data_IF_342339418265
#
_entry.id   IF_342339418265
#
_cell.length_a   1.000
_cell.length_b   1.000
_cell.length_c   1.000
_cell.angle_alpha   90.00
_cell.angle_beta   90.00
_cell.angle_gamma   90.00
#
_symmetry.space_group_name_H-M   'P 1'
#
loop_
_entity.id
_entity.type
_entity.pdbx_description
1 polymer ?
#
# COMPACT_ATOMS: atom_id res chain seq x y z
N UNK A 1 87.44 -13.36 -19.69
CA UNK A 1 86.84 -12.44 -18.51
C UNK A 1 85.81 -11.84 -18.73
N UNK A 2 84.36 -12.11 -17.82
CA UNK A 2 83.35 -11.62 -18.30
C UNK A 2 82.74 -11.98 -16.80
N UNK A 3 82.44 -10.56 -15.62
CA UNK A 3 81.85 -10.95 -14.94
C UNK A 3 80.28 -11.13 -14.44
N UNK A 4 80.10 -11.98 -13.73
CA UNK A 4 78.55 -12.37 -13.57
C UNK A 4 77.72 -11.24 -13.09
N UNK A 5 76.36 -11.08 -13.72
CA UNK A 5 75.49 -10.37 -13.08
C UNK A 5 74.21 -10.73 -12.16
N UNK A 6 74.53 -10.55 -11.00
CA UNK A 6 73.83 -11.19 -10.01
C UNK A 6 71.89 -10.51 -10.48
N UNK A 7 70.99 -11.19 -10.77
CA UNK A 7 69.74 -10.48 -10.65
C UNK A 7 69.14 -10.98 -9.50
N UNK A 8 68.28 -9.57 -8.89
CA UNK A 8 67.37 -9.21 -7.85
C UNK A 8 66.27 -9.52 -7.99
N UNK A 9 65.71 -10.09 -7.32
CA UNK A 9 64.53 -10.57 -7.38
C UNK A 9 63.62 -10.04 -6.47
N UNK A 10 62.72 -8.93 -6.96
CA UNK A 10 62.21 -8.21 -6.35
C UNK A 10 60.71 -8.95 -6.28
N UNK A 11 60.66 -9.47 -4.64
CA UNK A 11 59.26 -10.27 -4.39
C UNK A 11 58.45 -8.81 -4.19
N UNK A 12 57.42 -8.45 -4.97
CA UNK A 12 56.55 -7.11 -4.67
C UNK A 12 55.17 -8.34 -3.84
N UNK A 13 55.07 -7.98 -2.55
CA UNK A 13 54.21 -8.34 -1.38
C UNK A 13 52.59 -7.52 -1.96
N UNK A 14 52.03 -8.11 -2.23
CA UNK A 14 50.78 -6.72 -2.94
C UNK A 14 49.98 -7.54 -1.17
N UNK A 15 49.91 -6.74 -0.51
CA UNK A 15 48.69 -6.87 0.99
C UNK A 15 47.44 -6.13 0.56
N UNK A 16 46.90 -6.47 -0.15
CA UNK A 16 45.08 -6.48 -0.33
C UNK A 16 44.88 -6.30 0.68
N UNK A 17 44.45 -5.02 1.42
CA UNK A 17 44.00 -4.42 2.40
C UNK A 17 42.27 -4.87 2.00
N UNK A 18 41.53 -5.53 2.17
CA UNK A 18 40.14 -5.98 2.15
C UNK A 18 39.60 -4.83 3.27
N UNK A 19 39.59 -3.93 2.85
CA UNK A 19 38.44 -2.95 3.50
C UNK A 19 37.02 -3.84 4.19
N UNK A 20 37.21 -4.80 5.10
CA UNK A 20 35.84 -5.11 5.47
C UNK A 20 35.07 -3.69 5.94
N UNK A 21 33.86 -3.81 5.49
CA UNK A 21 33.19 -2.66 6.11
C UNK A 21 32.04 -3.73 6.87
N UNK A 22 32.17 -3.71 8.29
CA UNK A 22 31.48 -4.31 8.90
C UNK A 22 30.61 -3.52 9.02
N UNK A 23 29.19 -3.46 8.39
CA UNK A 23 28.02 -3.19 8.59
C UNK A 23 27.84 -3.36 9.95
N UNK A 24 28.26 -2.61 11.27
CA UNK A 24 27.96 -2.33 12.54
C UNK A 24 26.25 -2.77 12.93
N UNK A 25 26.15 -3.99 12.95
CA UNK A 25 25.12 -4.26 13.10
C UNK A 25 24.98 -4.17 14.76
N UNK A 26 23.72 -3.37 14.81
CA UNK A 26 23.95 -2.83 16.28
C UNK A 26 23.17 -3.90 17.41
N UNK A 27 23.57 -4.20 17.99
CA UNK A 27 22.97 -5.58 19.24
C UNK A 27 21.95 -4.85 19.96
N UNK A 28 21.22 -5.35 20.51
CA UNK A 28 19.98 -5.28 20.89
C UNK A 28 20.41 -4.81 22.46
N UNK A 29 19.62 -3.61 23.23
CA UNK A 29 19.58 -3.59 24.29
C UNK A 29 18.50 -3.81 25.00
N UNK A 30 18.50 -4.04 26.25
CA UNK A 30 17.85 -4.14 27.27
C UNK A 30 17.23 -2.82 28.17
N UNK A 31 17.48 -1.70 27.91
CA UNK A 31 16.88 -0.31 28.09
C UNK A 31 16.77 0.40 27.14
N UNK A 32 16.18 -0.32 26.18
CA UNK A 32 16.14 0.53 24.78
C UNK A 32 15.37 -0.54 23.87
N UNK A 33 14.32 0.46 23.28
CA UNK A 33 13.52 -0.28 22.48
C UNK A 33 13.83 0.90 20.95
N UNK A 34 13.98 -0.50 19.75
CA UNK A 34 14.78 0.47 18.83
C UNK A 34 14.09 -0.01 17.38
N UNK A 35 12.96 1.40 17.10
CA UNK A 35 11.83 1.00 16.31
C UNK A 35 12.75 1.57 15.28
N UNK A 36 12.19 0.81 13.65
CA UNK A 36 12.18 1.10 12.34
C UNK A 36 10.86 1.52 11.77
N UNK A 37 10.98 2.53 11.20
CA UNK A 37 9.62 3.60 10.88
C UNK A 37 10.03 4.44 9.90
N UNK A 38 9.01 4.26 8.19
CA UNK A 38 9.50 5.13 7.23
C UNK A 38 8.98 6.85 7.33
N UNK A 39 9.95 7.09 6.69
CA UNK A 39 9.71 8.82 6.82
C UNK A 39 8.45 9.51 6.20
N UNK A 40 7.95 8.93 5.57
CA UNK A 40 6.57 9.67 4.79
C UNK A 40 5.49 9.50 6.15
N UNK A 41 5.84 8.47 7.21
CA UNK A 41 4.71 7.78 8.46
C UNK A 41 5.19 8.66 9.29
N UNK A 42 4.07 8.66 10.38
CA UNK A 42 3.67 9.33 11.99
C UNK A 42 4.73 9.30 12.67
N UNK A 43 6.53 8.90 12.54
CA UNK A 43 7.80 9.14 13.18
C UNK A 43 7.81 9.56 14.08
N UNK A 44 7.62 11.05 14.38
CA UNK A 44 7.12 12.10 15.17
C UNK A 44 6.19 12.08 16.43
N UNK A 45 5.11 11.04 15.86
CA UNK A 45 3.91 10.74 16.62
C UNK A 45 4.47 9.83 17.84
N UNK A 46 5.20 8.67 17.29
CA UNK A 46 6.29 7.49 17.71
C UNK A 46 7.18 7.95 18.70
N UNK A 47 7.54 9.27 18.54
CA UNK A 47 8.86 9.97 19.36
C UNK A 47 7.92 10.13 20.78
N UNK A 48 6.80 11.29 20.24
CA UNK A 48 6.29 11.50 21.46
C UNK A 48 5.44 10.58 22.30
N UNK A 49 5.26 9.39 21.74
CA UNK A 49 4.68 8.51 22.82
C UNK A 49 5.86 7.77 23.14
N UNK A 50 6.84 7.17 22.61
CA UNK A 50 7.97 6.87 23.11
C UNK A 50 8.54 7.64 24.28
N UNK A 51 8.40 8.80 24.36
CA UNK A 51 9.25 9.71 25.40
C UNK A 51 7.78 9.42 26.55
N UNK A 52 6.91 9.05 26.47
CA UNK A 52 5.60 9.07 27.22
C UNK A 52 6.36 7.38 28.36
N UNK A 53 6.32 6.47 27.65
CA UNK A 53 6.97 5.10 27.66
C UNK A 53 8.03 5.52 28.42
N UNK A 54 8.89 6.17 27.76
CA UNK A 54 10.36 5.76 28.57
C UNK A 54 10.11 6.46 30.25
N UNK A 55 9.75 7.70 30.38
CA UNK A 55 8.90 8.29 31.85
C UNK A 55 8.82 7.10 32.44
N UNK A 56 7.26 6.06 32.22
CA UNK A 56 6.77 5.35 32.57
C UNK A 56 7.37 3.77 33.13
N UNK A 57 8.41 3.48 32.29
CA UNK A 57 8.80 2.52 32.30
C UNK A 57 10.36 2.31 32.40
N UNK A 58 11.20 3.80 32.41
CA UNK A 58 12.62 4.04 32.18
C UNK A 58 13.03 2.72 31.18
N UNK A 59 12.66 2.92 29.55
CA UNK A 59 12.94 2.05 28.98
C UNK A 59 12.98 2.93 27.71
N UNK A 60 14.04 3.37 26.97
CA UNK A 60 14.23 4.02 26.01
C UNK A 60 13.88 3.93 25.12
N UNK A 61 12.79 4.48 24.19
CA UNK A 61 12.39 4.31 23.11
C UNK A 61 12.92 5.36 21.99
N UNK A 62 13.69 4.76 21.08
CA UNK A 62 14.62 5.12 19.95
C UNK A 62 13.93 4.75 18.28
N UNK A 63 13.31 5.54 17.20
CA UNK A 63 12.61 5.79 16.60
C UNK A 63 13.96 6.44 15.46
N UNK A 64 14.10 5.51 14.21
CA UNK A 64 15.14 5.49 13.07
C UNK A 64 14.29 5.59 11.58
N UNK A 65 15.05 6.07 10.45
CA UNK A 65 14.38 6.02 9.69
C UNK A 65 15.31 5.75 8.51
N UNK A 66 15.28 4.31 8.46
CA UNK A 66 16.06 3.78 7.60
C UNK A 66 16.31 4.20 6.11
N UNK A 67 16.85 4.27 5.18
CA UNK A 67 16.25 4.41 3.79
C UNK A 67 16.68 2.76 3.16
N UNK A 68 15.44 2.40 2.43
CA UNK A 68 15.49 1.56 1.63
C UNK A 68 14.93 0.42 2.73
N UNK A 69 14.47 0.25 4.32
CA UNK A 69 13.64 -0.40 5.19
C UNK A 69 13.36 -1.30 5.16
N UNK A 70 12.91 -1.87 3.91
CA UNK A 70 12.70 -3.53 3.96
C UNK A 70 13.61 -4.02 3.67
N UNK A 71 14.76 -3.86 2.60
CA UNK A 71 15.86 -4.51 2.39
C UNK A 71 17.18 -5.01 3.56
N UNK A 72 16.76 -3.77 3.99
CA UNK A 72 17.93 -3.22 5.74
C UNK A 72 17.51 -4.34 6.85
N UNK A 73 16.10 -4.35 6.94
CA UNK A 73 15.02 -4.88 7.80
C UNK A 73 15.64 -6.63 7.32
N UNK A 74 15.38 -6.79 6.33
CA UNK A 74 15.66 -8.45 5.75
C UNK A 74 17.30 -8.82 6.39
N UNK A 75 18.09 -8.14 6.09
CA UNK A 75 19.15 -7.93 6.20
C UNK A 75 19.66 -7.91 7.38
N UNK A 76 19.17 -7.18 8.05
CA UNK A 76 19.80 -6.85 9.88
C UNK A 76 18.85 -8.51 10.66
N UNK A 77 17.51 -8.64 10.62
CA UNK A 77 16.91 -9.66 11.38
C UNK A 77 17.62 -11.38 10.87
N UNK A 78 18.07 -11.18 9.69
CA UNK A 78 19.06 -12.33 9.02
C UNK A 78 20.12 -12.73 9.61
N UNK A 79 20.17 -11.44 10.48
CA UNK A 79 21.42 -11.81 11.29
C UNK A 79 22.05 -11.50 12.57
N UNK A 80 20.45 -11.88 12.75
CA UNK A 80 20.04 -11.32 14.66
C UNK A 80 20.35 -10.05 15.11
N UNK A 81 19.84 -9.62 14.36
CA UNK A 81 19.98 -7.73 14.73
C UNK A 81 18.59 -7.09 14.18
N UNK A 82 19.02 -5.49 14.12
CA UNK A 82 18.00 -4.72 13.53
C UNK A 82 17.21 -3.99 14.87
N UNK A 83 15.88 -3.61 14.25
CA UNK A 83 15.19 -2.83 15.47
C UNK A 83 14.20 -4.11 16.09
N UNK A 84 13.74 -3.87 16.91
CA UNK A 84 12.82 -4.59 18.27
C UNK A 84 11.61 -4.54 17.51
N UNK A 85 11.11 -3.43 16.59
CA UNK A 85 9.94 -3.43 16.14
C UNK A 85 10.06 -2.83 14.54
N UNK A 86 9.86 -2.88 13.76
CA UNK A 86 9.51 -2.89 12.50
C UNK A 86 8.02 -2.25 11.45
N UNK A 87 7.81 -0.87 11.32
CA UNK A 87 6.48 -0.87 10.66
C UNK A 87 6.60 -0.92 9.05
N UNK A 88 5.97 -1.69 8.78
CA UNK A 88 5.53 -1.36 7.36
C UNK A 88 4.10 -2.40 6.84
N UNK A 89 3.98 -2.29 5.50
CA UNK A 89 2.72 -2.41 5.00
C UNK A 89 2.41 -4.54 5.02
N UNK A 90 1.72 -4.70 5.34
CA UNK A 90 1.17 -6.00 5.44
C UNK A 90 1.80 -7.46 4.51
N UNK A 91 1.59 -6.33 3.20
CA UNK A 91 2.30 -6.98 2.00
C UNK A 91 3.56 -8.31 2.28
N UNK A 92 4.64 -7.58 3.38
CA UNK A 92 5.77 -8.28 3.39
C UNK A 92 5.56 -9.08 4.08
N UNK A 93 4.51 -9.02 5.41
CA UNK A 93 4.58 -10.31 6.39
C UNK A 93 4.48 -11.59 6.04
N UNK A 94 4.22 -11.92 5.31
CA UNK A 94 3.81 -13.54 4.92
C UNK A 94 5.03 -13.68 4.54
N UNK A 95 6.00 -13.30 3.24
CA UNK A 95 7.80 -13.21 3.35
C UNK A 95 8.46 -13.50 4.39
N UNK A 96 8.57 -12.44 5.52
CA UNK A 96 9.34 -12.03 6.39
C UNK A 96 8.84 -13.40 7.78
N UNK A 97 8.04 -13.47 7.92
CA UNK A 97 7.02 -14.76 8.32
C UNK A 97 7.93 -16.31 8.18
N UNK A 98 7.68 -16.37 6.82
CA UNK A 98 8.22 -17.50 6.36
C UNK A 98 9.86 -17.56 6.31
N UNK A 99 10.39 -17.18 6.34
CA UNK A 99 11.67 -16.20 5.93
C UNK A 99 11.92 -16.25 7.72
N UNK A 100 11.54 -16.39 8.66
CA UNK A 100 11.57 -16.12 10.52
C UNK A 100 11.87 -15.35 10.95
N UNK A 101 11.97 -14.44 10.05
CA UNK A 101 12.23 -13.00 10.77
C UNK A 101 11.41 -12.01 11.80
N UNK A 102 10.34 -12.62 11.62
CA UNK A 102 9.07 -12.04 12.60
C UNK A 102 8.53 -12.72 13.74
N UNK A 103 8.45 -12.58 14.63
CA UNK A 103 7.84 -13.32 15.69
C UNK A 103 6.81 -13.31 15.66
N UNK A 104 5.92 -14.26 15.65
CA UNK A 104 4.31 -14.67 16.19
C UNK A 104 4.06 -13.94 17.39
N UNK A 105 2.92 -12.95 17.04
CA UNK A 105 2.30 -12.19 18.54
C UNK A 105 0.92 -12.43 18.69
N UNK A 106 0.92 -12.92 19.86
CA UNK A 106 -0.03 -13.07 20.93
C UNK A 106 -1.20 -12.25 21.51
N UNK A 107 -1.80 -11.26 21.08
CA UNK A 107 -2.09 -9.61 21.21
C UNK A 107 -3.01 -10.03 22.49
N UNK A 108 -3.54 -9.47 23.59
CA UNK A 108 -4.49 -9.00 24.85
C UNK A 108 -5.62 -9.52 23.71
N UNK A 109 -6.12 -10.58 24.69
CA UNK A 109 -8.05 -10.95 24.29
C UNK A 109 -9.16 -9.22 24.27
N UNK A 110 -8.47 -8.08 25.50
CA UNK A 110 -9.12 -7.03 24.96
C UNK A 110 -8.76 -6.20 23.72
N UNK A 111 -7.12 -5.71 23.20
CA UNK A 111 -6.88 -5.34 22.26
C UNK A 111 -7.27 -5.74 21.28
N UNK A 112 -7.08 -7.12 21.18
CA UNK A 112 -7.80 -8.12 19.56
C UNK A 112 -9.37 -7.59 19.81
N UNK A 113 -10.21 -7.35 20.89
CA UNK A 113 -11.27 -7.06 20.27
C UNK A 113 -11.93 -5.45 19.95
N UNK A 114 -10.72 -4.60 20.35
CA UNK A 114 -10.43 -3.88 20.03
C UNK A 114 -10.57 -3.03 18.60
N UNK A 115 -10.27 -4.15 17.49
CA UNK A 115 -9.58 -4.03 16.47
C UNK A 115 -9.96 -4.87 15.45
N UNK A 116 -10.18 -3.64 14.05
CA UNK A 116 -10.73 -4.39 13.28
C UNK A 116 -10.73 -5.53 12.68
N UNK A 117 -11.75 -6.73 12.09
CA UNK A 117 -10.56 -8.35 12.12
C UNK A 117 -9.94 -8.23 10.87
N UNK A 118 -10.59 -6.70 9.63
CA UNK A 118 -9.63 -7.18 8.26
C UNK A 118 -8.42 -6.86 8.47
N UNK A 119 -7.77 -6.02 9.88
CA UNK A 119 -6.15 -5.90 10.32
C UNK A 119 -5.92 -6.94 10.62
N UNK A 120 -6.32 -7.89 11.68
CA UNK A 120 -6.13 -9.30 11.96
C UNK A 120 -5.77 -9.79 10.64
N UNK A 121 -6.91 -10.01 10.20
CA UNK A 121 -6.50 -10.90 8.83
C UNK A 121 -5.44 -10.81 8.11
N UNK A 122 -5.14 -9.61 7.75
CA UNK A 122 -4.04 -9.22 7.04
C UNK A 122 -2.93 -9.04 7.49
N UNK A 123 -2.84 -9.00 8.80
CA UNK A 123 -1.45 -9.78 9.52
C UNK A 123 -1.11 -11.13 9.99
N UNK A 124 -2.38 -12.04 9.28
CA UNK A 124 -2.20 -13.56 10.16
C UNK A 124 -1.52 -14.09 8.72
N UNK A 125 -0.61 -15.09 9.09
CA UNK A 125 0.35 -16.13 8.15
C UNK A 125 0.31 -17.50 8.55
N UNK A 126 -0.44 -18.31 7.48
CA UNK A 126 0.10 -19.76 8.28
C UNK A 126 -1.17 -20.16 9.43
N UNK A 127 -2.14 -19.42 9.86
CA UNK A 127 -2.82 -19.11 11.20
C UNK A 127 -1.89 -18.42 12.33
N UNK A 128 -1.13 -17.84 12.39
CA UNK A 128 -0.45 -17.50 13.38
C UNK A 128 -0.41 -15.72 12.61
N UNK A 129 -0.75 -14.74 13.78
CA UNK A 129 -0.45 -13.01 13.74
C UNK A 129 1.16 -13.03 13.78
N UNK A 130 1.17 -11.93 12.47
CA UNK A 130 2.63 -11.41 12.67
C UNK A 130 2.83 -9.96 12.93
N UNK A 131 2.02 -9.29 13.34
CA UNK A 131 1.96 -8.05 13.73
C UNK A 131 0.59 -7.31 13.81
N UNK A 132 0.81 -6.20 14.53
CA UNK A 132 -0.36 -5.24 14.94
C UNK A 132 -1.13 -4.21 13.56
N UNK A 133 -1.97 -4.35 13.32
CA UNK A 133 -3.04 -3.50 12.29
C UNK A 133 -2.75 -2.10 12.68
N UNK A 134 -2.62 -1.31 12.20
CA UNK A 134 -2.76 0.26 12.79
C UNK A 134 -3.41 1.09 11.89
N UNK A 135 -2.97 1.23 10.19
CA UNK A 135 -4.42 1.79 9.40
C UNK A 135 -4.62 0.83 8.42
N UNK A 136 -5.65 1.19 7.72
CA UNK A 136 -6.49 0.83 6.84
C UNK A 136 -6.34 1.42 5.49
N UNK A 137 -5.68 1.69 4.21
CA UNK A 137 -5.55 1.76 2.80
C UNK A 137 -6.39 1.20 2.03
N UNK A 138 -7.77 1.90 1.31
CA UNK A 138 -7.96 1.41 -0.13
C UNK A 138 -7.87 2.71 -0.74
N UNK A 139 -7.73 2.81 -2.25
CA UNK A 139 -8.45 3.42 -2.83
C UNK A 139 -9.86 4.03 -3.16
N UNK A 140 -10.01 5.00 -3.70
CA UNK A 140 -11.41 5.83 -3.77
C UNK A 140 -11.91 6.63 -4.80
N UNK A 141 -13.22 6.89 -5.17
CA UNK A 141 -13.25 7.91 -6.12
C UNK A 141 -13.02 9.22 -5.91
N UNK A 142 -12.28 10.24 -6.23
CA UNK A 142 -11.96 11.53 -6.12
C UNK A 142 -13.03 12.41 -6.97
N UNK A 143 -13.61 13.39 -6.73
CA UNK A 143 -13.87 14.05 -7.71
C UNK A 143 -14.21 15.32 -7.28
N UNK A 144 -14.16 16.46 -8.33
CA UNK A 144 -14.13 18.07 -8.68
C UNK A 144 -15.69 18.09 -8.25
N UNK A 145 -15.99 18.86 -7.23
CA UNK A 145 -17.51 19.14 -6.25
C UNK A 145 -17.68 20.47 -7.35
N UNK A 146 -16.95 21.19 -7.97
CA UNK A 146 -17.40 22.65 -8.74
C UNK A 146 -17.55 21.93 -10.51
N UNK A 147 -17.04 20.79 -10.88
CA UNK A 147 -17.31 20.08 -12.06
C UNK A 147 -18.87 19.11 -11.88
N UNK A 148 -18.60 18.60 -11.03
CA UNK A 148 -19.52 17.61 -10.61
C UNK A 148 -19.72 17.25 -9.28
N UNK A 149 -20.94 18.04 -8.59
CA UNK A 149 -21.83 18.15 -7.19
C UNK A 149 -22.18 16.28 -6.59
N UNK A 150 -22.34 15.84 -7.43
CA UNK A 150 -22.67 14.15 -6.94
C UNK A 150 -21.87 13.71 -8.47
N UNK A 151 -20.87 12.60 -7.40
CA UNK A 151 -20.23 11.28 -9.00
C UNK A 151 -21.36 10.71 -9.20
N UNK A 152 -20.94 9.73 -10.29
CA UNK A 152 -22.03 8.73 -10.53
C UNK A 152 -21.48 7.29 -9.31
N UNK A 153 -23.37 6.57 -9.45
CA UNK A 153 -22.84 5.59 -9.05
C UNK A 153 -22.53 4.20 -9.11
N UNK A 154 -22.07 4.35 -10.65
CA UNK A 154 -22.00 3.15 -11.30
C UNK A 154 -20.82 3.46 -12.67
N UNK A 155 -20.15 2.71 -13.07
CA UNK A 155 -19.38 3.09 -14.34
C UNK A 155 -20.23 2.76 -15.17
N UNK A 156 -21.59 2.70 -15.34
CA UNK A 156 -21.89 2.51 -16.98
C UNK A 156 -22.87 4.23 -17.03
N UNK A 157 -23.46 5.09 -15.46
CA UNK A 157 -23.30 6.10 -15.68
C UNK A 157 -22.26 7.38 -16.15
N UNK A 158 -21.24 6.92 -16.02
CA UNK A 158 -19.97 7.58 -17.08
C UNK A 158 -20.40 8.03 -18.86
N UNK A 159 -21.29 7.03 -19.06
CA UNK A 159 -21.12 7.29 -20.84
C UNK A 159 -22.04 8.27 -21.01
N UNK A 160 -22.88 8.31 -20.47
CA UNK A 160 -23.94 9.84 -21.14
C UNK A 160 -23.68 10.99 -19.86
N UNK A 161 -22.58 10.77 -19.15
CA UNK A 161 -22.17 11.81 -17.99
C UNK A 161 -21.05 12.80 -19.08
N UNK A 162 -20.03 11.75 -20.06
CA UNK A 162 -19.34 11.77 -20.66
C UNK A 162 -19.19 13.18 -21.54
N UNK A 163 -20.48 12.77 -22.24
CA UNK A 163 -21.41 13.60 -23.65
C UNK A 163 -21.38 15.10 -22.70
N UNK A 164 -21.79 15.01 -21.41
CA UNK A 164 -22.26 16.12 -21.16
C UNK A 164 -20.72 17.12 -20.64
N UNK A 165 -20.19 16.28 -19.91
CA UNK A 165 -18.60 16.91 -19.61
C UNK A 165 -18.37 17.53 -20.69
N UNK A 166 -18.16 16.64 -21.88
CA UNK A 166 -17.21 17.26 -23.41
C UNK A 166 -17.60 18.70 -23.33
N UNK A 167 -18.94 19.27 -23.27
CA UNK A 167 -19.77 20.65 -23.53
C UNK A 167 -19.57 22.01 -22.68
N UNK A 168 -18.98 21.28 -21.54
CA UNK A 168 -18.55 22.09 -20.03
C UNK A 168 -17.36 22.71 -20.26
N UNK A 169 -17.49 24.19 -20.04
CA UNK A 169 -16.05 24.69 -19.76
C UNK A 169 -15.63 24.27 -18.52
N UNK A 170 -14.06 24.56 -19.10
CA UNK A 170 -12.54 24.28 -18.27
C UNK A 170 -13.15 25.63 -16.93
N UNK A 171 -13.16 25.04 -15.40
CA UNK A 171 -13.23 25.79 -14.67
C UNK A 171 -12.11 26.87 -14.75
N UNK A 172 -12.06 27.92 -14.46
CA UNK A 172 -11.12 28.89 -14.23
C UNK A 172 -10.17 29.00 -15.84
N UNK A 173 -10.65 28.69 -16.61
CA UNK A 173 -9.91 28.79 -18.44
C UNK A 173 -11.12 29.54 -19.40
N UNK A 174 -10.69 30.35 -20.26
CA UNK A 174 -11.17 31.45 -20.88
C UNK A 174 -10.98 30.66 -22.01
N UNK A 175 -12.12 30.32 -22.61
CA UNK A 175 -12.58 29.68 -23.72
C UNK A 175 -11.92 28.32 -23.84
N UNK A 176 -11.94 27.35 -22.41
CA UNK A 176 -11.46 25.89 -22.93
C UNK A 176 -12.44 25.41 -22.56
N UNK A 177 -13.25 24.44 -23.36
CA UNK A 177 -14.40 23.41 -22.99
C UNK A 177 -13.35 21.94 -23.15
N UNK A 178 -14.22 20.99 -23.02
CA UNK A 178 -14.14 19.60 -22.55
C UNK A 178 -13.41 19.04 -21.70
N UNK A 179 -14.00 18.87 -20.77
CA UNK A 179 -13.52 18.01 -19.37
C UNK A 179 -14.11 16.76 -19.49
N UNK A 180 -12.63 15.95 -19.04
CA UNK A 180 -12.42 14.58 -19.48
C UNK A 180 -13.47 13.83 -17.94
N UNK A 181 -14.10 12.76 -18.12
CA UNK A 181 -14.99 12.36 -17.03
C UNK A 181 -14.05 11.49 -15.72
N UNK A 182 -12.64 11.03 -16.05
CA UNK A 182 -12.47 9.89 -15.30
C UNK A 182 -10.72 10.24 -15.70
N UNK A 183 -9.88 9.95 -14.55
CA UNK A 183 -8.67 9.24 -15.06
C UNK A 183 -8.33 8.58 -14.17
N UNK A 184 -7.40 7.45 -14.01
CA UNK A 184 -6.35 6.56 -13.34
C UNK A 184 -5.60 5.75 -13.49
N UNK A 185 -3.93 5.62 -13.18
CA UNK A 185 -3.00 4.92 -13.61
C UNK A 185 -3.90 3.31 -14.14
N UNK A 186 -3.77 3.43 -15.72
CA UNK A 186 -4.48 2.51 -16.28
C UNK A 186 -3.79 0.99 -16.17
N UNK A 187 -2.37 1.38 -16.42
CA UNK A 187 -1.69 0.27 -16.50
C UNK A 187 -1.27 -0.68 -15.08
N UNK A 188 -1.40 0.19 -14.34
CA UNK A 188 -1.21 -0.09 -13.16
C UNK A 188 -1.59 -1.03 -12.00
N UNK A 189 -1.92 -2.56 -11.71
CA UNK A 189 -2.89 -3.39 -11.47
C UNK A 189 -3.43 -2.48 -10.04
N UNK A 190 -3.11 -1.98 -9.18
CA UNK A 190 -3.16 -1.63 -8.05
C UNK A 190 -4.22 -0.88 -8.05
N UNK A 191 -4.35 0.51 -9.35
CA UNK A 191 -5.61 0.77 -9.82
C UNK A 191 -6.25 0.32 -10.47
N UNK A 192 -6.47 -0.61 -11.44
CA UNK A 192 -7.21 -1.05 -12.75
C UNK A 192 -8.05 -2.51 -11.72
N UNK A 193 -7.54 -3.31 -10.55
CA UNK A 193 -7.54 -4.17 -10.36
C UNK A 193 -9.22 -4.07 -9.42
N UNK A 194 -9.26 -3.23 -8.87
CA UNK A 194 -10.57 -2.82 -8.44
C UNK A 194 -12.27 -3.38 -9.39
N UNK A 195 -11.76 -2.79 -10.85
CA UNK A 195 -12.76 -2.66 -11.59
C UNK A 195 -12.88 -4.50 -12.40
N UNK A 196 -11.65 -5.13 -12.04
CA UNK A 196 -11.58 -6.46 -12.50
C UNK A 196 -12.08 -7.17 -11.49
N UNK A 197 -12.25 -6.82 -10.22
CA UNK A 197 -12.82 -7.72 -8.90
C UNK A 197 -14.39 -7.46 -8.35
N UNK A 198 -14.57 -6.65 -8.98
CA UNK A 198 -15.99 -5.86 -8.71
C UNK A 198 -17.26 -7.45 -9.35
N UNK A 199 -16.74 -8.05 -10.37
CA UNK A 199 -17.90 -9.23 -10.56
C UNK A 199 -17.08 -10.62 -10.10
N UNK A 200 -16.41 -10.07 -9.28
CA UNK A 200 -15.16 -11.67 -8.65
C UNK A 200 -14.34 -12.57 -9.50
N UNK A 201 -13.58 -10.94 -10.26
CA UNK A 201 -12.07 -11.41 -10.65
C UNK A 201 -11.28 -11.10 -9.05
N UNK A 202 -10.23 -12.23 -8.93
CA UNK A 202 -9.88 -11.99 -7.41
C UNK A 202 -7.98 -12.43 -8.04
N UNK A 203 -7.30 -11.94 -7.18
CA UNK A 203 -5.57 -12.16 -7.45
C UNK A 203 -5.23 -13.88 -7.06
N UNK A 204 -5.18 -14.50 -5.78
CA UNK A 204 -4.95 -15.57 -5.57
C UNK A 204 -6.89 -16.23 -4.64
N UNK A 205 -6.87 -17.61 -4.90
CA UNK A 205 -7.93 -18.23 -3.91
C UNK A 205 -7.73 -18.09 -2.81
N UNK A 206 -8.36 -17.32 -2.23
CA UNK A 206 -8.80 -17.44 -0.43
C UNK A 206 -9.05 -18.93 -0.14
N UNK A 207 -8.22 -19.60 0.73
CA UNK A 207 -8.77 -20.65 1.51
C UNK A 207 -8.31 -20.00 3.02
N UNK A 208 -9.06 -21.15 4.23
CA UNK A 208 -9.15 -21.27 5.38
C UNK A 208 -7.48 -21.03 5.51
N UNK A 209 -6.54 -21.45 5.14
CA UNK A 209 -5.09 -21.47 5.92
C UNK A 209 -4.32 -20.42 4.74
N UNK A 210 -4.99 -19.71 3.98
CA UNK A 210 -4.52 -18.76 3.21
C UNK A 210 -4.27 -18.34 2.23
N UNK A 211 -3.61 -18.42 0.96
CA UNK A 211 -3.83 -18.01 -0.62
C UNK A 211 -3.47 -19.44 -1.07
N UNK A 212 -4.33 -19.92 -2.00
CA UNK A 212 -3.64 -21.35 -3.28
C UNK A 212 -3.13 -20.05 -4.35
N UNK A 213 -2.09 -19.87 -4.02
CA UNK A 213 -0.87 -19.31 -4.89
C UNK A 213 -1.38 -19.79 -6.74
N UNK A 214 -1.67 -21.42 -6.83
CA UNK A 214 -1.53 -21.83 -8.02
C UNK A 214 -3.04 -21.84 -8.71
N UNK A 215 -3.84 -20.84 -8.43
CA UNK A 215 -5.31 -20.53 -8.09
C UNK A 215 -5.54 -19.35 -8.37
N UNK A 216 -6.26 -18.33 -9.40
CA UNK A 216 -6.07 -16.69 -10.32
C UNK A 216 -7.29 -17.00 -10.34
N UNK A 217 -8.10 -16.13 -10.97
CA UNK A 217 -9.23 -15.41 -10.86
C UNK A 217 -9.17 -14.31 -11.60
N UNK A 218 -7.73 -14.00 -12.19
CA UNK A 218 -7.35 -12.70 -13.63
C UNK A 218 -8.13 -12.53 -14.43
N UNK A 219 -9.14 -14.20 -14.70
CA UNK A 219 -9.00 -14.59 -16.28
C UNK A 219 -10.38 -15.16 -16.24
N UNK A 220 -11.44 -14.97 -15.21
CA UNK A 220 -12.22 -15.38 -14.82
C UNK A 220 -13.57 -14.77 -15.38
N UNK A 221 -15.00 -14.76 -15.67
CA UNK A 221 -16.03 -14.09 -16.30
C UNK A 221 -16.02 -12.78 -15.89
N UNK A 222 -16.03 -12.95 -14.32
CA UNK A 222 -16.32 -11.32 -13.85
C UNK A 222 -14.89 -10.36 -14.32
N UNK A 223 -13.89 -11.19 -13.87
CA UNK A 223 -12.53 -10.44 -14.55
C UNK A 223 -12.32 -9.60 -15.89
N UNK A 224 -13.20 -10.40 -16.81
CA UNK A 224 -13.03 -10.56 -17.93
C UNK A 224 -14.67 -9.43 -18.67
N UNK A 225 -15.41 -9.30 -17.68
CA UNK A 225 -16.36 -8.01 -17.37
C UNK A 225 -16.08 -6.64 -17.34
N UNK A 226 -14.96 -6.45 -15.92
CA UNK A 226 -14.14 -5.64 -16.06
C UNK A 226 -13.13 -4.98 -16.95
N UNK A 227 -12.32 -6.21 -17.38
CA UNK A 227 -11.70 -5.81 -18.91
C UNK A 227 -12.28 -4.76 -19.94
N UNK A 228 -13.39 -5.64 -20.40
CA UNK A 228 -14.22 -5.29 -21.27
C UNK A 228 -14.88 -3.24 -21.07
N UNK A 229 -15.65 -2.99 -19.36
CA UNK A 229 -15.47 -2.09 -19.56
C UNK A 229 -14.60 -0.96 -19.67
N UNK A 230 -12.95 -1.34 -18.64
CA UNK A 230 -12.35 -0.73 -19.40
C UNK A 230 -12.15 -0.32 -20.64
N UNK A 231 -12.06 -1.45 -21.73
CA UNK A 231 -11.89 -1.03 -23.00
C UNK A 231 -12.78 -0.12 -23.35
N UNK A 232 -14.37 -0.51 -22.80
CA UNK A 232 -15.32 0.42 -23.46
C UNK A 232 -15.09 1.76 -23.34
N UNK A 233 -14.47 2.16 -21.49
CA UNK A 233 -14.75 3.46 -21.19
C UNK A 233 -13.31 4.12 -21.72
N UNK A 234 -12.28 3.62 -22.30
CA UNK A 234 -11.22 4.23 -23.50
C UNK A 234 -11.82 4.26 -24.40
N UNK A 235 -12.27 3.52 -25.54
CA UNK A 235 -13.09 3.33 -26.91
C UNK A 235 -14.13 4.70 -26.76
N UNK A 236 -15.22 4.53 -25.84
CA UNK A 236 -16.02 5.76 -25.91
C UNK A 236 -15.57 6.99 -25.69
N UNK A 237 -14.46 7.73 -25.00
CA UNK A 237 -14.50 8.31 -25.15
C UNK A 237 -14.22 9.03 -23.40
N UNK A 238 -14.44 7.79 -22.54
CA UNK A 238 -14.98 8.41 -20.82
C UNK A 238 -13.63 8.42 -20.38
N UNK A 239 -12.99 7.74 -20.51
CA UNK A 239 -10.94 8.13 -20.54
C UNK A 239 -10.16 8.02 -21.50
N UNK A 240 -9.52 8.74 -21.33
CA UNK A 240 -7.93 8.94 -22.51
C UNK A 240 -7.54 7.70 -22.44
N UNK A 241 -6.27 7.27 -23.43
CA UNK A 241 -5.29 6.61 -23.50
C UNK A 241 -4.17 6.78 -22.73
N UNK A 242 -3.10 5.87 -22.42
CA UNK A 242 -2.02 6.09 -21.57
C UNK A 242 -1.91 7.35 -20.68
N UNK A 243 -3.06 6.93 -19.65
CA UNK A 243 -3.06 7.38 -18.48
C UNK A 243 -2.26 6.77 -17.30
N UNK A 244 -0.71 7.61 -16.55
CA UNK A 244 -0.36 7.16 -15.70
C UNK A 244 -0.50 8.12 -14.95
N UNK A 245 -0.06 8.04 -13.28
CA UNK A 245 -0.58 8.69 -12.19
C UNK A 245 -0.32 10.50 -12.59
N UNK A 246 0.75 10.76 -12.94
CA UNK A 246 1.86 11.77 -13.27
C UNK A 246 0.72 12.57 -14.20
N UNK A 247 0.29 12.18 -15.41
CA UNK A 247 -0.91 12.71 -16.27
C UNK A 247 -2.52 12.68 -15.51
N UNK A 248 -2.91 11.91 -14.51
CA UNK A 248 -4.03 11.83 -13.89
C UNK A 248 -4.12 13.01 -13.10
N UNK A 249 -3.24 13.35 -11.87
CA UNK A 249 -2.83 14.58 -10.95
C UNK A 249 -2.61 15.58 -11.73
N UNK A 250 -1.66 15.88 -12.58
CA UNK A 250 -1.74 16.92 -13.28
C UNK A 250 -2.98 17.57 -13.95
N UNK A 251 -3.42 16.72 -14.44
CA UNK A 251 -4.88 16.90 -15.23
C UNK A 251 -6.19 17.04 -14.67
N UNK A 252 -6.16 16.95 -13.07
CA UNK A 252 -7.41 17.25 -12.01
C UNK A 252 -6.89 18.47 -11.59
N UNK A 253 -5.64 18.87 -10.87
CA UNK A 253 -5.10 19.73 -10.00
C UNK A 253 -5.44 21.51 -11.13
N UNK A 254 -5.29 20.52 -12.66
CA UNK A 254 -5.61 21.76 -13.97
C UNK A 254 -7.31 21.81 -14.25
N UNK A 255 -7.95 21.13 -13.20
CA UNK A 255 -9.49 21.14 -13.52
C UNK A 255 -10.45 20.30 -14.68
N UNK A 256 -9.30 19.83 -15.50
CA UNK A 256 -9.59 19.30 -16.84
C UNK A 256 -10.15 18.01 -17.12
N UNK A 257 -9.83 17.18 -15.43
CA UNK A 257 -10.82 15.53 -15.55
C UNK A 257 -11.70 15.95 -14.08
N UNK A 258 -13.11 15.48 -14.08
CA UNK A 258 -13.90 15.83 -13.18
C UNK A 258 -13.68 14.62 -12.24
N UNK A 259 -13.14 13.50 -12.71
CA UNK A 259 -12.93 12.78 -11.16
C UNK A 259 -11.58 11.65 -11.96
N UNK A 260 -11.11 10.89 -10.40
CA UNK A 260 -10.12 10.57 -10.62
C UNK A 260 -10.31 9.34 -9.30
N UNK A 261 -9.58 8.17 -10.15
CA UNK A 261 -9.31 6.82 -8.95
C UNK A 261 -7.66 7.29 -7.56
N UNK A 262 -7.76 7.35 -6.71
CA UNK A 262 -6.29 7.46 -6.18
C UNK A 262 -6.69 7.13 -4.79
N UNK A 263 -5.28 7.42 -3.48
CA UNK A 263 -5.68 7.06 -2.52
C UNK A 263 -5.75 8.33 -1.70
N UNK A 264 -5.61 8.17 -0.03
CA UNK A 264 -5.66 9.18 0.83
C UNK A 264 -4.22 10.34 0.82
N UNK A 265 -3.22 9.18 0.39
CA UNK A 265 -1.90 10.17 -0.03
C UNK A 265 -1.75 11.05 -1.05
N UNK A 266 -3.21 11.18 -1.72
CA UNK A 266 -3.08 12.47 -2.74
C UNK A 266 -3.80 13.85 -1.94
N UNK A 267 -4.75 13.17 -0.74
CA UNK A 267 -5.07 14.53 -0.29
C UNK A 267 -4.35 15.87 0.29
N UNK A 268 -3.00 15.50 0.92
CA UNK A 268 -2.77 16.46 1.82
C UNK A 268 -2.10 17.70 0.04
N UNK A 269 -1.83 17.17 -1.00
CA UNK A 269 -1.91 18.28 -2.35
C UNK A 269 -2.72 18.72 -2.64
N UNK A 270 -3.98 18.14 -2.60
CA UNK A 270 -5.64 18.62 -3.13
C UNK A 270 -5.71 19.88 -1.98
N UNK A 271 -5.42 19.75 -0.82
CA UNK A 271 -6.06 20.26 0.11
C UNK A 271 -5.41 21.93 -0.20
N UNK A 272 -3.66 21.33 -0.31
CA UNK A 272 -2.85 22.40 -0.78
C UNK A 272 -3.39 23.05 -2.33
N UNK A 273 -3.94 22.55 -3.11
CA UNK A 273 -4.27 23.10 -4.43
C UNK A 273 -5.70 23.90 -4.02
N UNK A 274 -6.90 24.03 -2.98
CA UNK A 274 -7.53 24.51 -2.98
C UNK A 274 -8.90 24.15 -4.00
N UNK A 275 -8.85 23.01 -4.33
CA UNK A 275 -9.60 22.32 -4.99
C UNK A 275 -10.99 21.91 -4.56
N UNK A 276 -12.20 22.22 -4.76
CA UNK A 276 -13.49 21.58 -3.80
C UNK A 276 -13.27 20.42 -4.60
N UNK A 277 -12.82 19.10 -3.93
CA UNK A 277 -13.01 17.93 -4.04
C UNK A 277 -14.15 17.25 -2.93
N UNK A 278 -14.55 15.69 -3.53
CA UNK A 278 -14.97 14.71 -2.59
C UNK A 278 -14.59 13.64 -2.84
N UNK A 279 -14.80 13.00 -1.93
CA UNK A 279 -13.99 11.87 -2.23
C UNK A 279 -15.46 10.57 -1.52
N UNK A 280 -15.42 9.66 -2.45
CA UNK A 280 -16.55 8.67 -2.59
C UNK A 280 -16.26 7.11 -2.78
N UNK A 281 -17.56 6.32 -2.54
CA UNK A 281 -16.86 4.84 -2.83
C UNK A 281 -17.23 4.54 -4.19
N UNK A 282 -16.06 3.63 -4.95
CA UNK A 282 -15.69 3.39 -5.94
C UNK A 282 -17.46 2.84 -6.91
N UNK A 283 -17.08 3.25 -7.96
CA UNK A 283 -18.28 2.81 -8.51
C UNK A 283 -18.58 1.75 -9.11
N UNK A 284 -19.79 1.12 -9.05
CA UNK A 284 -20.32 -0.17 -9.06
C UNK A 284 -20.17 -0.58 -10.23
N UNK A 285 -20.09 -2.23 -10.80
CA UNK A 285 -20.28 -2.28 -12.38
C UNK A 285 -21.35 -3.23 -11.90
N UNK A 286 -22.56 -3.37 -12.67
CA UNK A 286 -23.51 -4.15 -12.93
C UNK A 286 -24.30 -4.28 -11.57
N UNK A 287 -24.35 -3.17 -10.76
CA UNK A 287 -24.82 -3.03 -9.64
C UNK A 287 -23.78 -3.87 -8.64
N UNK A 288 -22.40 -4.30 -8.51
CA UNK A 288 -21.86 -5.26 -7.56
C UNK A 288 -20.41 -4.17 -7.09
N UNK A 289 -20.29 -3.83 -6.40
CA UNK A 289 -19.02 -2.66 -5.79
C UNK A 289 -17.80 -3.19 -6.47
N UNK A 290 -16.91 -2.50 -7.12
CA UNK A 290 -15.58 -2.33 -7.30
C UNK A 290 -14.84 -2.68 -6.46
N UNK A 291 -13.48 -3.45 -5.98
CA UNK A 291 -13.38 -4.22 -4.95
C UNK A 291 -11.71 -3.63 -5.13
N UNK A 292 -11.55 -2.55 -4.18
CA UNK A 292 -10.41 -1.57 -3.48
C UNK A 292 -9.06 -3.41 -3.48
N UNK A 293 -7.52 -2.91 -3.38
CA UNK A 293 -6.82 -3.59 -2.84
C UNK A 293 -7.26 -2.94 -1.30
N UNK A 294 -7.24 -3.48 -0.24
CA UNK A 294 -6.61 -3.10 1.02
C UNK A 294 -5.39 -3.17 1.67
N UNK A 295 -4.62 -2.20 1.92
CA UNK A 295 -3.55 -2.30 2.76
C UNK A 295 -3.60 -2.14 3.89
N UNK A 296 -2.87 -2.85 4.76
CA UNK A 296 -3.04 -3.05 6.07
C UNK A 296 -1.40 -2.47 6.36
N UNK A 297 -1.28 -0.87 7.08
CA UNK A 297 -0.14 -0.67 7.78
C UNK A 297 0.20 -1.19 9.18
N UNK A 298 1.06 -1.80 9.62
CA UNK A 298 1.37 -2.04 11.07
C UNK A 298 2.31 -2.10 11.23
N UNK A 299 2.53 -2.66 12.50
CA UNK A 299 3.62 -2.65 13.60
C UNK A 299 4.34 -4.65 13.37
N UNK A 300 5.13 -4.77 13.48
CA UNK A 300 6.03 -6.40 13.31
C UNK A 300 6.82 -6.37 14.46
N UNK A 301 7.26 -7.40 15.38
CA UNK A 301 8.28 -7.50 16.00
C UNK A 301 9.54 -8.46 15.64
N UNK A 302 10.82 -7.93 15.15
CA UNK A 302 11.51 -8.88 14.85
C UNK A 302 11.97 -10.04 15.70
N UNK A 303 12.27 -11.41 15.24
CA UNK A 303 12.15 -12.36 15.59
C UNK A 303 13.61 -12.48 16.60
N UNK A 304 14.25 -12.10 16.09
CA UNK A 304 15.71 -11.88 16.93
C UNK A 304 15.80 -11.47 18.15
N UNK A 305 14.70 -9.94 18.33
CA UNK A 305 14.66 -9.38 19.13
C UNK A 305 14.23 -10.04 20.58
N UNK A 306 15.27 -9.93 21.62
CA UNK A 306 14.86 -10.36 23.09
C UNK A 306 13.90 -9.60 24.12
N UNK A 307 13.67 -8.47 23.24
CA UNK A 307 12.62 -7.19 23.85
C UNK A 307 11.43 -7.75 23.72
N UNK A 308 10.40 -8.74 23.44
CA UNK A 308 9.54 -9.02 22.45
C UNK A 308 7.81 -8.74 23.28
N UNK A 309 8.55 -8.99 24.84
CA UNK A 309 7.14 -8.26 25.29
C UNK A 309 7.50 -7.18 26.01
N UNK A 310 8.50 -6.36 26.29
CA UNK A 310 8.37 -5.15 26.31
C UNK A 310 7.96 -4.22 24.58
N UNK A 311 8.22 -4.83 23.76
CA UNK A 311 7.67 -3.74 22.47
C UNK A 311 6.02 -4.25 22.28
N UNK A 312 5.42 -5.52 22.83
CA UNK A 312 4.34 -5.45 23.06
C UNK A 312 3.22 -4.74 23.79
N UNK A 313 4.34 -4.78 25.18
CA UNK A 313 3.53 -3.54 25.98
C UNK A 313 3.45 -2.10 25.64
N UNK A 314 4.61 -1.65 24.81
CA UNK A 314 4.59 -0.77 24.04
C UNK A 314 3.51 -0.24 23.04
N UNK A 315 3.46 -1.60 22.52
CA UNK A 315 2.67 -1.35 21.08
C UNK A 315 0.71 -1.30 22.08
N UNK A 316 0.66 -2.55 22.78
CA UNK A 316 -0.89 -2.44 23.22
C UNK A 316 -1.49 -1.26 24.29
N UNK A 317 -0.57 -0.77 25.08
CA UNK A 317 -0.46 -0.23 26.48
C UNK A 317 -0.18 1.13 26.01
N UNK A 318 0.46 1.83 25.02
CA UNK A 318 0.98 3.29 24.84
C UNK A 318 0.82 3.38 23.35
N UNK A 319 1.44 3.24 22.23
CA UNK A 319 1.10 3.81 21.22
C UNK A 319 -0.45 3.00 20.27
N UNK A 320 -0.56 2.13 20.53
CA UNK A 320 -1.97 1.64 19.74
C UNK A 320 -3.45 1.55 20.13
N UNK A 321 -3.17 2.97 21.73
CA UNK A 321 -4.61 3.37 22.12
C UNK A 321 -5.08 4.06 21.20
N UNK A 322 -6.14 4.93 22.11
CA UNK A 322 -6.95 5.75 21.21
C UNK A 322 -5.77 7.10 21.58
N UNK A 323 -5.32 7.35 22.34
CA UNK A 323 -4.24 8.38 22.75
C UNK A 323 -3.14 8.42 21.68
N UNK A 324 -2.15 7.04 22.48
CA UNK A 324 -1.32 7.06 20.50
C UNK A 324 -1.81 7.27 19.70
N UNK A 325 -2.51 6.37 19.05
CA UNK A 325 -3.17 7.12 17.69
C UNK A 325 -3.45 8.39 17.57
N UNK A 326 -3.90 9.36 18.58
CA UNK A 326 -4.39 10.39 18.13
C UNK A 326 -3.14 11.23 17.87
N UNK A 327 -2.06 10.53 18.47
CA UNK A 327 -0.98 11.84 19.23
C UNK A 327 -0.08 11.87 17.39
N UNK A 328 -0.08 9.94 17.23
CA UNK A 328 0.13 10.11 15.62
C UNK A 328 -0.22 10.24 14.25
N UNK A 329 -1.63 10.31 14.81
CA UNK A 329 -2.70 10.84 13.51
C UNK A 329 -2.44 12.76 13.62
N UNK A 330 -2.18 13.61 14.60
CA UNK A 330 -2.10 14.89 14.58
C UNK A 330 -0.66 15.36 13.77
N UNK A 331 0.17 14.11 13.81
CA UNK A 331 1.87 14.38 13.32
C UNK A 331 1.54 14.27 11.72
N UNK A 332 1.19 12.76 11.71
CA UNK A 332 0.51 12.42 9.81
C UNK A 332 -0.49 11.93 10.24
N UNK A 333 -1.39 12.11 9.33
CA UNK A 333 -3.45 11.54 9.39
C UNK A 333 -2.75 10.26 8.57
N UNK A 334 -3.74 9.23 9.57
CA UNK A 334 -3.42 7.97 9.50
C UNK A 334 -4.65 7.76 8.63
N UNK A 335 -5.48 8.13 8.06
CA UNK A 335 -6.53 7.89 7.33
C UNK A 335 -7.77 7.11 7.90
N UNK A 336 -7.89 5.83 7.17
CA UNK A 336 -8.65 4.66 8.14
C UNK A 336 -8.48 3.94 9.06
N UNK A 337 -8.15 3.72 10.08
CA UNK A 337 -7.97 3.15 11.15
C UNK A 337 -8.43 2.03 11.50
N UNK A 338 -7.39 0.76 12.33
CA UNK A 338 -7.89 -0.72 12.57
C UNK A 338 -8.57 -0.58 13.95
N UNK A 339 -8.00 0.63 14.73
CA UNK A 339 -8.23 0.80 16.08
C UNK A 339 -10.03 1.31 16.09
N UNK A 340 -11.44 0.52 16.50
CA UNK A 340 -12.34 0.50 15.80
C UNK A 340 -13.22 1.73 17.08
N UNK A 341 -12.41 2.08 18.05
CA UNK A 341 -13.00 2.82 18.97
C UNK A 341 -12.72 4.56 18.41
N UNK A 342 -11.31 4.66 17.61
CA UNK A 342 -11.10 5.74 17.05
C UNK A 342 -11.58 5.95 15.56
N UNK A 343 -12.16 4.85 14.78
CA UNK A 343 -12.71 4.41 13.38
C UNK A 343 -13.92 5.73 13.92
N UNK A 344 -14.64 5.03 14.80
CA UNK A 344 -15.60 5.77 14.95
C UNK A 344 -15.85 7.48 15.33
N UNK A 345 -14.54 7.80 15.48
CA UNK A 345 -14.35 9.50 15.56
C UNK A 345 -13.78 10.27 14.10
N UNK A 346 -13.14 8.94 13.77
CA UNK A 346 -12.78 9.75 12.24
C UNK A 346 -13.67 9.40 11.16
N UNK A 347 -14.63 8.70 11.43
CA UNK A 347 -15.72 8.27 10.23
C UNK A 347 -16.91 10.22 10.38
N UNK A 348 -16.65 11.02 11.34
CA UNK A 348 -16.97 12.09 10.82
C UNK A 348 -16.58 13.13 9.82
N UNK A 349 -15.55 12.95 9.01
CA UNK A 349 -14.72 12.93 7.89
C UNK A 349 -15.60 12.15 6.68
N UNK A 350 -15.80 12.66 5.91
CA UNK A 350 -16.89 12.13 4.52
C UNK A 350 -15.75 11.56 4.26
N UNK A 351 -14.31 11.99 3.86
CA UNK A 351 -13.11 11.40 2.97
C UNK A 351 -12.70 10.10 3.86
N UNK A 352 -12.82 9.85 4.91
CA UNK A 352 -12.68 9.14 5.76
C UNK A 352 -13.64 7.43 5.94
N UNK A 353 -14.84 8.45 5.90
CA UNK A 353 -16.22 7.29 5.71
C UNK A 353 -16.09 6.43 4.17
N UNK A 354 -15.99 7.55 3.21
CA UNK A 354 -15.86 7.16 2.16
C UNK A 354 -14.81 5.77 1.76
N UNK A 355 -13.79 6.48 2.13
CA UNK A 355 -12.15 5.13 2.28
C UNK A 355 -12.85 4.12 2.82
N UNK A 356 -12.73 3.90 3.91
CA UNK A 356 -13.49 3.15 5.32
C UNK A 356 -14.66 2.14 4.51
N UNK A 357 -15.83 3.06 3.66
CA UNK A 357 -16.20 2.17 2.78
C UNK A 357 -15.99 1.00 1.60
N UNK A 358 -14.63 1.51 1.30
CA UNK A 358 -13.88 1.09 -0.21
C UNK A 358 -13.12 -0.56 1.08
N UNK A 359 -12.76 0.01 1.82
CA UNK A 359 -11.76 -1.22 2.67
C UNK A 359 -13.03 -2.32 3.21
N UNK A 360 -14.01 -1.83 3.56
CA UNK A 360 -15.21 -3.37 3.82
C UNK A 360 -15.72 -4.04 2.54
N UNK A 361 -15.85 -3.63 1.15
CA UNK A 361 -16.16 -4.09 0.43
C UNK A 361 -15.10 -4.40 -0.20
N UNK A 362 -13.56 -4.19 -0.01
CA UNK A 362 -12.46 -4.48 -0.62
C UNK A 362 -11.97 -5.83 -0.52
N UNK A 363 -10.66 -6.12 -1.30
CA UNK A 363 -9.82 -7.00 -1.17
C UNK A 363 -8.50 -7.24 -0.25
N UNK A 364 -8.55 -7.83 0.39
CA UNK A 364 -7.13 -7.59 1.59
C UNK A 364 -6.04 -8.17 0.33
N UNK A 365 -4.81 -7.29 0.15
CA UNK A 365 -3.81 -7.73 -0.81
C UNK A 365 -3.36 -8.78 0.00
N UNK A 366 -3.11 -9.96 -1.11
CA UNK A 366 -2.26 -10.99 -0.77
C UNK A 366 -0.74 -10.99 -0.24
N UNK A 367 -0.73 -11.31 1.30
CA UNK A 367 0.51 -11.26 1.85
C UNK A 367 1.83 -12.13 1.26
N UNK A 368 1.63 -12.63 0.47
CA UNK A 368 2.61 -14.01 -0.15
C UNK A 368 3.58 -13.58 -1.26
N UNK A 369 4.76 -14.37 -1.30
CA UNK A 369 5.93 -13.77 -2.45
C UNK A 369 5.39 -13.87 -3.41
N UNK A 370 4.24 -14.51 -4.37
CA UNK A 370 3.97 -14.64 -5.85
C UNK A 370 3.53 -13.58 -6.27
N UNK A 371 2.97 -12.43 -5.05
CA UNK A 371 2.39 -11.31 -5.16
C UNK A 371 3.19 -10.50 -6.41
N UNK A 372 4.75 -10.85 -6.29
CA UNK A 372 5.50 -10.28 -7.79
C UNK A 372 5.34 -10.56 -8.99
N UNK A 373 4.85 -11.59 -9.41
CA UNK A 373 4.44 -12.32 -10.63
C UNK A 373 3.24 -11.69 -11.06
N UNK A 374 2.25 -11.52 -10.26
CA UNK A 374 1.08 -10.88 -9.92
C UNK A 374 0.92 -9.56 -11.01
N UNK A 375 1.94 -8.55 -10.08
CA UNK A 375 1.92 -6.91 -10.36
C UNK A 375 2.67 -7.19 -12.23
N UNK A 376 3.61 -8.09 -12.27
CA UNK A 376 4.55 -7.97 -13.53
C UNK A 376 3.43 -8.27 -14.62
N UNK A 377 3.04 -9.77 -14.30
CA UNK A 377 1.93 -10.14 -15.54
C UNK A 377 0.64 -9.34 -15.90
N UNK A 378 0.05 -8.63 -14.54
CA UNK A 378 -1.21 -7.97 -14.53
C UNK A 378 -0.62 -6.52 -15.41
N UNK A 379 0.27 -5.95 -14.69
CA UNK A 379 1.04 -4.60 -16.07
C UNK A 379 0.94 -4.90 -17.27
N UNK A 380 1.77 -5.84 -17.64
CA UNK A 380 1.93 -6.12 -19.48
C UNK A 380 0.69 -6.58 -19.40
N UNK A 381 -0.42 -6.99 -19.18
CA UNK A 381 -1.87 -7.23 -19.74
C UNK A 381 -2.32 -5.91 -19.99
N UNK A 382 -2.25 -5.34 -18.80
CA UNK A 382 -3.52 -3.51 -18.80
C UNK A 382 -2.27 -3.11 -19.53
N UNK A 383 -1.53 -2.71 -20.05
CA UNK A 383 -0.75 -2.18 -21.40
C UNK A 383 -1.03 -2.17 -22.34
N UNK A 384 -1.10 -3.74 -22.40
CA UNK A 384 -1.39 -4.09 -23.94
C UNK A 384 -3.25 -4.04 -24.19
N UNK A 385 -3.28 -3.92 -22.99
CA UNK A 385 -5.16 -3.76 -23.28
C UNK A 385 -5.23 -2.17 -23.55
N UNK A 386 -5.06 -1.67 -22.86
CA UNK A 386 -4.95 0.07 -22.54
C UNK A 386 -4.52 0.40 -23.67
N UNK A 387 -3.26 0.20 -24.54
CA UNK A 387 -2.61 0.26 -25.83
C UNK A 387 -3.61 -0.29 -26.66
N UNK A 388 -4.49 -1.31 -26.57
CA UNK A 388 -5.20 -1.70 -28.05
C UNK A 388 -4.32 -2.93 -28.76
N UNK A 389 -2.80 -3.48 -28.03
CA UNK A 389 -2.04 -4.04 -28.86
C UNK A 389 -2.58 -5.39 -28.58
N UNK A 390 -3.38 -5.67 -27.58
CA UNK A 390 -4.16 -7.17 -27.02
C UNK A 390 -5.29 -7.23 -27.09
N UNK A 391 -6.31 -7.92 -27.50
CA UNK A 391 -7.81 -7.77 -26.68
C UNK A 391 -7.42 -8.59 -25.38
N UNK A 392 -8.29 -7.67 -24.95
CA UNK A 392 -8.23 -8.42 -23.34
C UNK A 392 -8.76 -9.52 -22.41
N UNK A 393 -9.36 -10.37 -23.54
CA UNK A 393 -9.39 -11.95 -23.24
C UNK A 393 -8.35 -12.84 -23.05
N UNK A 394 -7.34 -12.44 -24.09
CA UNK A 394 -5.73 -13.15 -24.43
C UNK A 394 -5.18 -12.60 -23.99
N UNK A 395 -5.07 -11.38 -23.33
CA UNK A 395 -4.45 -10.59 -22.39
C UNK A 395 -4.37 -11.15 -21.12
N UNK A 396 -5.75 -11.37 -20.24
CA UNK A 396 -5.84 -11.59 -19.37
C UNK A 396 -5.37 -13.34 -19.31
N UNK A 397 -5.83 -14.01 -20.16
CA UNK A 397 -5.38 -15.39 -20.37
C UNK A 397 -3.98 -15.86 -19.95
N UNK A 398 -3.25 -14.87 -20.74
CA UNK A 398 -1.85 -14.76 -20.68
C UNK A 398 -0.99 -14.33 -19.29
N UNK A 399 -1.52 -13.48 -18.33
CA UNK A 399 -1.41 -13.15 -17.07
C UNK A 399 -1.54 -14.05 -16.27
N UNK A 400 -2.58 -14.76 -16.49
CA UNK A 400 -2.79 -15.85 -15.29
C UNK A 400 -2.32 -17.12 -15.15
N UNK A 401 -1.53 -17.52 -16.57
CA UNK A 401 -0.68 -18.60 -16.91
C UNK A 401 0.57 -17.99 -16.35
N UNK A 402 0.55 -16.55 -16.25
CA UNK A 402 2.10 -16.22 -16.06
C UNK A 402 2.37 -16.32 -14.31
N UNK A 403 1.24 -16.12 -13.72
CA UNK A 403 0.69 -15.92 -12.29
C UNK A 403 1.18 -17.50 -11.74
N UNK A 404 0.55 -18.22 -12.21
CA UNK A 404 0.42 -19.45 -11.68
C UNK A 404 1.30 -20.55 -12.68
N UNK A 405 2.25 -20.43 -13.21
CA UNK A 405 2.94 -21.10 -14.12
C UNK A 405 4.22 -20.83 -13.64
#
# INVERSE_FOLDING_TARGET
>A
MIPSLMKKTFLVILASLSLIVTANARAFSSDELLIWVGGDKAYEGIRQVGTQFTKDMEIKVKVEIPENITDRFQQAAASGSGPDIVFWAHDRYGEWAKSGLLAPVSPSPEFRKGVNNIGWEAMTSDGKIYGYPISLEAISLIYNKTILPTPPATFEEMFPLAKKLEQQPVPNKNNETGIITIMWDQDQPYFTMPLLAADGGYVFLKTAKGYDVKKTGVNDKGAMEGAKMLVDLIDKGVMPRGVDYGVMEANFNQQKVAMMITGPWAWANLDKSKINYGVAPLPKLHGKPARAFVGVWGAALNNASPNKSIAQEFLENYLLTEKGLTIMNNNVPLGAVANKAMMEKLMKDPRIAATYQNVEQGLIMPNVPEMGKFWSAMETALRNITSGRQNYREALNDAAKRIIG
#
